data_IF_678484783691
#
_entry.id   IF_678484783691
#
_cell.length_a   1.000
_cell.length_b   1.000
_cell.length_c   1.000
_cell.angle_alpha   90.00
_cell.angle_beta   90.00
_cell.angle_gamma   90.00
#
_symmetry.space_group_name_H-M   'P 1'
#
loop_
_entity.id
_entity.type
_entity.pdbx_description
1 polymer ?
#
# COMPACT_ATOMS: atom_id res chain seq x y z
N UNK A 1 -10.31 -19.12 25.75
CA UNK A 1 -12.09 -18.14 25.23
C UNK A 1 -11.62 -16.70 25.20
N UNK A 2 -11.41 -16.29 24.33
CA UNK A 2 -11.44 -15.17 23.73
C UNK A 2 -12.93 -14.42 24.15
N UNK A 3 -12.61 -13.21 25.36
CA UNK A 3 -14.22 -12.73 25.47
C UNK A 3 -14.47 -12.49 24.32
N UNK A 4 -15.82 -12.73 24.46
CA UNK A 4 -17.30 -12.41 23.74
C UNK A 4 -16.79 -10.53 23.06
N UNK A 5 -16.22 -9.77 23.44
CA UNK A 5 -16.22 -8.17 23.00
C UNK A 5 -14.74 -8.53 22.21
N UNK A 6 -13.95 -8.97 22.58
CA UNK A 6 -12.77 -9.38 21.34
C UNK A 6 -12.97 -10.13 20.11
N UNK A 7 -14.00 -11.39 20.09
CA UNK A 7 -14.42 -11.91 19.12
C UNK A 7 -15.79 -10.99 18.65
N UNK A 8 -16.35 -9.48 18.76
CA UNK A 8 -17.12 -8.89 18.24
C UNK A 8 -16.38 -7.89 17.35
N UNK A 9 -14.91 -7.60 18.40
CA UNK A 9 -14.44 -6.71 17.73
C UNK A 9 -13.54 -7.07 16.33
N UNK A 10 -13.60 -8.42 16.13
CA UNK A 10 -12.60 -9.26 14.91
C UNK A 10 -13.58 -9.15 14.08
N UNK A 11 -15.01 -9.79 14.44
CA UNK A 11 -15.98 -9.88 13.44
C UNK A 11 -16.17 -8.48 12.66
N UNK A 12 -15.82 -7.41 13.07
CA UNK A 12 -16.33 -6.32 12.29
C UNK A 12 -15.18 -5.57 11.72
N UNK A 13 -14.03 -6.16 11.53
CA UNK A 13 -12.86 -6.02 10.38
C UNK A 13 -13.12 -6.47 9.33
N UNK A 14 -12.30 -5.69 8.44
CA UNK A 14 -12.20 -6.06 7.12
C UNK A 14 -10.62 -5.52 6.21
N UNK A 15 -10.40 -5.87 5.26
CA UNK A 15 -9.50 -5.48 4.48
C UNK A 15 -10.20 -3.79 3.88
N UNK A 16 -9.37 -3.07 3.66
CA UNK A 16 -9.71 -1.88 3.06
C UNK A 16 -10.13 -2.07 1.36
N UNK A 17 -11.05 -1.32 0.70
CA UNK A 17 -10.99 -1.38 -0.42
C UNK A 17 -9.48 -0.15 -0.91
N UNK A 18 -9.19 -0.81 -2.39
CA UNK A 18 -8.14 -0.16 -2.58
C UNK A 18 -7.93 1.71 -2.30
N UNK A 19 -9.79 1.99 -2.49
CA UNK A 19 -9.94 3.69 -2.77
C UNK A 19 -9.72 4.26 -0.91
N UNK A 20 -10.40 3.53 -0.55
CA UNK A 20 -10.12 3.77 1.23
C UNK A 20 -8.80 3.45 1.73
N UNK A 21 -7.89 3.02 1.24
CA UNK A 21 -6.32 2.42 1.45
C UNK A 21 -5.45 3.79 0.70
N UNK A 22 -6.07 4.42 -0.50
CA UNK A 22 -5.47 5.13 -0.94
C UNK A 22 -6.24 6.39 -0.12
N UNK A 23 -6.91 6.60 0.14
CA UNK A 23 -7.66 7.70 0.46
C UNK A 23 -7.12 7.98 2.17
N UNK A 24 -6.82 7.01 2.65
CA UNK A 24 -6.30 6.90 3.84
C UNK A 24 -4.90 7.15 3.95
N UNK A 25 -4.03 6.53 3.27
CA UNK A 25 -2.48 7.14 2.71
C UNK A 25 -2.23 8.39 2.38
N UNK A 26 -2.87 8.93 1.29
CA UNK A 26 -3.14 10.30 1.64
C UNK A 26 -3.41 11.63 2.72
N UNK A 27 -3.52 10.91 3.84
CA UNK A 27 -3.60 12.01 4.78
C UNK A 27 -4.25 13.15 4.65
N UNK A 28 -5.53 13.33 4.02
CA UNK A 28 -5.49 14.76 3.82
C UNK A 28 -5.35 15.62 2.72
N UNK A 29 -3.93 15.55 2.46
CA UNK A 29 -3.18 16.09 0.98
C UNK A 29 -3.92 15.63 -0.01
N UNK A 30 -3.89 16.81 -1.02
CA UNK A 30 -4.36 16.47 -2.31
C UNK A 30 -3.34 16.89 -3.43
N UNK A 31 -3.48 15.81 -4.50
CA UNK A 31 -2.76 15.67 -5.28
C UNK A 31 -0.64 15.69 -5.17
N UNK A 32 -0.87 14.98 -3.84
CA UNK A 32 0.64 14.63 -3.66
C UNK A 32 1.14 13.39 -3.90
N UNK A 33 2.37 13.10 -3.94
CA UNK A 33 3.03 11.90 -4.58
C UNK A 33 3.13 11.29 -3.54
N UNK A 34 3.61 11.40 -2.39
CA UNK A 34 3.67 10.54 -1.04
C UNK A 34 3.06 10.81 0.04
N UNK A 35 2.71 10.06 1.24
CA UNK A 35 1.95 10.45 2.57
C UNK A 35 1.98 12.01 2.55
N UNK A 36 3.53 12.25 2.64
CA UNK A 36 4.02 13.48 3.59
C UNK A 36 4.31 14.37 2.57
N UNK A 37 4.17 14.63 1.26
CA UNK A 37 3.74 15.53 0.50
C UNK A 37 4.55 14.96 -1.11
N UNK A 38 5.21 15.98 -1.80
CA UNK A 38 6.35 15.87 -3.09
C UNK A 38 7.38 15.47 -3.09
N UNK A 39 8.17 15.93 -1.82
CA UNK A 39 9.36 15.70 -2.28
C UNK A 39 9.79 14.08 -1.70
N UNK A 40 10.05 13.82 -2.02
CA UNK A 40 11.00 11.77 -1.31
C UNK A 40 11.50 11.90 -0.18
N UNK A 41 12.47 13.02 0.40
CA UNK A 41 13.00 13.16 1.37
C UNK A 41 12.31 14.17 2.26
N UNK A 42 12.23 14.55 3.27
CA UNK A 42 11.73 15.61 3.94
C UNK A 42 13.21 15.88 5.03
N UNK A 43 13.24 16.95 4.79
CA UNK A 43 14.59 17.82 5.33
C UNK A 43 15.93 16.80 5.32
N UNK A 44 15.96 16.39 4.42
CA UNK A 44 17.16 15.23 4.10
C UNK A 44 17.12 14.00 5.13
N UNK A 45 15.71 13.75 5.52
CA UNK A 45 15.31 12.72 6.11
C UNK A 45 14.88 11.61 5.30
N UNK A 46 15.02 10.19 5.34
CA UNK A 46 14.11 9.27 4.86
C UNK A 46 12.78 9.17 5.75
N UNK A 47 11.09 9.37 4.68
CA UNK A 47 10.02 9.17 5.49
C UNK A 47 9.51 7.63 5.32
N UNK A 48 9.94 6.64 5.20
CA UNK A 48 9.47 5.82 5.04
C UNK A 48 10.97 4.45 4.82
N UNK A 49 10.63 3.03 4.93
CA UNK A 49 11.29 2.04 4.77
C UNK A 49 11.51 1.53 3.71
N UNK A 50 12.63 1.50 2.16
CA UNK A 50 12.69 1.23 1.00
C UNK A 50 14.10 0.72 1.23
N UNK A 51 14.36 0.31 -0.33
CA UNK A 51 15.85 -0.25 -0.55
C UNK A 51 16.39 1.27 -0.76
N UNK A 52 17.29 1.27 0.22
CA UNK A 52 18.53 2.73 -0.01
C UNK A 52 19.97 2.02 -1.17
N UNK A 53 20.33 2.95 -1.95
CA UNK A 53 21.40 2.54 -2.47
C UNK A 53 21.24 2.03 -4.09
N UNK A 54 21.45 0.76 -4.21
CA UNK A 54 21.81 0.45 -6.18
C UNK A 54 20.71 -1.08 -5.75
N UNK A 55 19.68 -1.07 -6.07
CA UNK A 55 18.97 -2.32 -6.32
C UNK A 55 19.40 -3.63 -7.42
N UNK A 56 19.20 -4.58 -7.06
CA UNK A 56 19.57 -5.74 -6.29
C UNK A 56 20.79 -5.90 -5.20
N UNK A 57 22.11 -5.16 -5.48
CA UNK A 57 23.17 -5.79 -5.58
C UNK A 57 23.89 -4.94 -4.05
N UNK A 58 23.43 -3.63 -3.80
CA UNK A 58 23.64 -2.92 -2.32
C UNK A 58 22.75 -1.89 -1.76
N UNK A 59 22.28 -2.65 -0.75
CA UNK A 59 21.39 -1.58 0.34
C UNK A 59 22.40 -0.88 1.35
N UNK A 60 22.45 0.45 1.18
CA UNK A 60 22.97 1.22 1.59
C UNK A 60 22.77 1.43 3.39
N UNK A 61 21.54 1.01 3.59
CA UNK A 61 21.01 1.24 4.73
C UNK A 61 20.72 2.54 5.19
N UNK A 62 20.73 3.82 4.54
CA UNK A 62 20.66 4.90 4.74
C UNK A 62 19.35 5.43 5.93
N UNK A 63 18.64 4.33 5.59
CA UNK A 63 17.30 4.77 6.11
C UNK A 63 17.00 3.69 7.51
N UNK A 64 18.06 3.03 7.95
CA UNK A 64 18.45 2.41 9.49
C UNK A 64 18.32 0.73 9.14
N UNK A 65 17.68 0.16 7.78
CA UNK A 65 17.01 -1.03 8.00
C UNK A 65 17.31 -1.74 6.90
N UNK A 66 18.02 -2.45 7.12
CA UNK A 66 18.19 -4.42 6.15
C UNK A 66 17.32 -4.97 5.72
N UNK A 67 16.03 -4.94 6.37
CA UNK A 67 14.69 -5.47 6.32
C UNK A 67 13.32 -4.75 6.85
N UNK A 68 12.26 -5.39 7.50
CA UNK A 68 11.26 -4.72 8.40
C UNK A 68 12.18 -3.46 8.99
N UNK A 69 11.20 -2.70 9.18
CA UNK A 69 11.23 -1.54 10.44
C UNK A 69 10.38 -1.61 11.45
N UNK A 70 10.71 -1.02 12.49
CA UNK A 70 9.74 -1.55 13.19
C UNK A 70 8.58 -0.49 13.06
N UNK A 71 7.19 -0.50 13.55
CA UNK A 71 5.81 -0.21 12.93
C UNK A 71 6.00 1.61 14.34
N UNK A 72 5.37 2.24 13.57
CA UNK A 72 5.84 3.67 13.84
C UNK A 72 6.89 4.15 14.23
N UNK A 73 7.81 3.37 13.74
CA UNK A 73 9.49 4.12 13.30
C UNK A 73 9.61 5.75 12.66
N UNK A 74 8.68 5.55 11.77
CA UNK A 74 8.74 6.98 10.71
C UNK A 74 7.79 7.89 11.13
N UNK A 75 7.47 9.14 10.42
CA UNK A 75 6.50 9.88 11.06
C UNK A 75 4.72 9.50 10.23
N UNK A 76 3.64 9.66 11.18
CA UNK A 76 2.23 9.73 10.70
C UNK A 76 1.91 10.60 9.98
N UNK A 77 1.22 10.09 8.79
CA UNK A 77 0.31 11.05 8.00
C UNK A 77 -0.77 12.10 8.65
N UNK A 78 -1.57 12.83 8.09
CA UNK A 78 -2.27 13.80 8.22
C UNK A 78 -3.10 13.22 9.48
N UNK A 79 -3.81 12.01 8.97
CA UNK A 79 -4.63 11.66 9.82
C UNK A 79 -3.91 10.41 10.77
N UNK A 80 -2.88 10.52 11.32
CA UNK A 80 -2.59 9.72 12.09
C UNK A 80 -1.98 8.19 11.82
N UNK A 81 -1.89 8.01 10.45
CA UNK A 81 -1.43 6.78 10.11
C UNK A 81 0.08 6.72 9.87
N UNK A 82 0.30 5.27 10.60
CA UNK A 82 2.01 5.31 10.44
C UNK A 82 2.06 4.51 8.81
N UNK A 83 3.26 3.91 8.38
CA UNK A 83 3.85 2.84 7.76
C UNK A 83 2.67 2.99 6.08
N UNK A 84 2.31 4.06 5.74
CA UNK A 84 1.56 4.15 4.81
C UNK A 84 2.65 3.81 2.96
N UNK A 85 3.65 4.10 3.27
CA UNK A 85 4.39 3.91 2.15
C UNK A 85 5.69 3.38 2.99
N UNK A 86 6.39 2.55 2.42
CA UNK A 86 7.69 1.33 2.02
C UNK A 86 7.17 0.80 3.41
N UNK A 87 7.97 -0.45 3.88
CA UNK A 87 7.88 -1.22 4.77
C UNK A 87 7.31 -2.77 4.27
N UNK A 88 6.03 -3.00 3.68
CA UNK A 88 5.61 -3.77 3.62
C UNK A 88 4.00 -3.77 2.46
N UNK A 89 4.26 -4.17 1.25
CA UNK A 89 2.67 -3.96 1.12
C UNK A 89 1.87 -4.26 1.72
N UNK A 90 0.83 -3.70 1.12
CA UNK A 90 -0.44 -3.89 2.39
C UNK A 90 -1.52 -4.17 0.90
N UNK A 91 -2.51 -5.67 1.20
CA UNK A 91 -3.16 -6.17 0.86
C UNK A 91 -4.90 -5.23 1.08
N UNK A 92 -5.25 -5.19 -0.05
CA UNK A 92 -6.46 -4.84 -0.47
C UNK A 92 -7.63 -5.59 -1.05
N UNK A 93 -8.67 -5.39 -0.55
CA UNK A 93 -10.20 -6.22 -0.70
C UNK A 93 -10.26 -6.31 -2.37
N UNK A 94 -9.60 -5.22 -3.10
CA UNK A 94 -10.04 -5.34 -4.69
C UNK A 94 -9.67 -6.20 -5.01
N UNK A 95 -10.11 -6.96 -6.50
CA UNK A 95 -9.58 -7.22 -7.43
C UNK A 95 -8.50 -6.35 -8.37
N UNK A 96 -7.68 -7.25 -8.67
CA UNK A 96 -6.47 -6.53 -9.60
C UNK A 96 -7.20 -6.44 -11.45
N UNK A 97 -7.28 -5.36 -11.63
CA UNK A 97 -7.50 -4.83 -13.42
C UNK A 97 -6.95 -3.15 -13.49
N UNK A 98 -5.90 -3.66 -14.65
CA UNK A 98 -5.00 -2.55 -14.82
C UNK A 98 -6.20 -1.50 -15.72
N UNK A 99 -7.10 -1.72 -16.12
CA UNK A 99 -8.06 -0.93 -16.87
C UNK A 99 -9.16 -0.56 -15.92
N UNK A 100 -9.32 -0.63 -14.47
CA UNK A 100 -10.29 -0.36 -14.02
C UNK A 100 -10.30 1.09 -13.82
N UNK A 101 -9.65 1.62 -13.84
CA UNK A 101 -9.40 3.34 -12.98
C UNK A 101 -9.68 3.69 -14.90
N UNK A 102 -9.27 3.17 -15.58
CA UNK A 102 -9.70 3.88 -17.13
C UNK A 102 -11.14 4.02 -17.49
N UNK A 103 -11.75 3.02 -17.20
CA UNK A 103 -13.30 3.13 -17.02
C UNK A 103 -14.23 4.38 -16.43
N UNK A 104 -13.44 5.32 -15.44
CA UNK A 104 -13.94 6.24 -15.05
C UNK A 104 -13.55 7.55 -15.67
N UNK A 105 -12.52 7.61 -16.71
CA UNK A 105 -12.31 8.75 -17.41
C UNK A 105 -12.96 9.89 -17.75
N UNK A 106 -14.79 9.09 -18.23
CA UNK A 106 -15.70 10.26 -18.44
C UNK A 106 -16.71 10.67 -17.46
N UNK A 107 -16.23 10.02 -15.91
CA UNK A 107 -17.08 10.17 -14.64
C UNK A 107 -16.54 10.96 -13.89
N UNK A 108 -17.10 12.57 -13.69
CA UNK A 108 -17.07 13.59 -12.83
C UNK A 108 -16.58 12.68 -11.45
N UNK A 109 -17.19 11.70 -10.86
CA UNK A 109 -16.95 11.39 -9.28
C UNK A 109 -17.65 10.11 -9.70
N UNK A 110 -16.73 8.97 -8.89
CA UNK A 110 -17.16 7.60 -8.70
C UNK A 110 -17.37 7.52 -7.07
N UNK A 111 -18.55 7.56 -6.19
CA UNK A 111 -18.77 7.16 -5.43
C UNK A 111 -18.09 5.95 -4.51
N UNK A 112 -17.43 5.75 -3.66
CA UNK A 112 -17.11 5.03 -2.77
C UNK A 112 -17.02 3.31 -3.54
N UNK A 113 -16.07 3.56 -4.51
CA UNK A 113 -15.80 2.13 -5.71
C UNK A 113 -15.54 1.18 -4.80
N UNK A 114 -16.22 -0.17 -4.95
CA UNK A 114 -15.29 -0.88 -4.45
C UNK A 114 -14.60 -2.55 -5.37
N UNK A 115 -13.82 -1.95 -6.36
CA UNK A 115 -12.76 -2.80 -7.10
C UNK A 115 -14.26 -2.99 -8.11
N UNK A 116 -13.22 -3.89 -9.03
CA UNK A 116 -13.93 -4.85 -10.45
C UNK A 116 -14.26 -5.80 -9.62
N UNK A 117 -15.34 -6.33 -10.48
CA UNK A 117 -16.32 -7.93 -9.71
C UNK A 117 -15.29 -8.78 -10.18
N UNK A 118 -14.65 -9.15 -10.91
CA UNK A 118 -13.16 -10.30 -11.25
C UNK A 118 -11.80 -9.56 -11.40
N UNK A 119 -10.71 -10.14 -11.76
CA UNK A 119 -9.42 -9.37 -12.10
C UNK A 119 -9.41 -9.60 -13.06
N UNK A 120 -8.06 -8.76 -14.01
CA UNK A 120 -8.00 -8.59 -15.42
C UNK A 120 -6.06 -8.24 -14.95
N UNK A 121 -5.43 -9.11 -15.34
CA UNK A 121 -3.64 -8.99 -15.53
C UNK A 121 -3.49 -9.94 -16.80
N UNK A 122 -3.37 -9.62 -18.00
CA UNK A 122 -3.30 -10.44 -18.90
C UNK A 122 -1.89 -10.93 -18.91
N UNK A 123 -0.70 -10.91 -18.63
CA UNK A 123 0.91 -11.16 -17.77
C UNK A 123 0.40 -12.99 -17.51
N UNK A 124 -0.36 -12.60 -16.29
CA UNK A 124 -1.01 -14.24 -16.04
C UNK A 124 -2.64 -14.09 -16.04
N UNK A 125 -2.99 -14.92 -16.98
CA UNK A 125 -4.64 -14.64 -17.44
C UNK A 125 -5.41 -15.43 -16.34
N UNK A 126 -4.56 -16.86 -15.42
CA UNK A 126 -5.03 -17.76 -15.30
C UNK A 126 -5.04 -17.69 -13.20
N UNK A 127 -4.22 -16.57 -13.39
CA UNK A 127 -3.82 -16.44 -11.17
C UNK A 127 -4.87 -15.21 -11.03
N UNK A 128 -5.23 -15.43 -10.12
CA UNK A 128 -6.29 -14.52 -9.52
C UNK A 128 -5.52 -13.10 -8.91
N UNK A 129 -5.75 -12.36 -9.27
CA UNK A 129 -5.06 -11.19 -8.37
C UNK A 129 -5.57 -10.30 -7.60
N UNK A 130 -5.12 -9.87 -6.59
CA UNK A 130 -5.77 -8.49 -5.52
C UNK A 130 -4.59 -7.53 -5.90
N UNK A 131 -5.27 -6.58 -5.17
CA UNK A 131 -4.52 -5.34 -5.36
C UNK A 131 -3.67 -5.05 -4.26
N UNK A 132 -2.83 -4.55 -4.54
CA UNK A 132 -1.40 -4.16 -2.95
C UNK A 132 -0.96 -3.09 -3.01
N UNK A 133 -0.91 -2.40 -2.30
CA UNK A 133 -0.15 -0.56 -2.20
C UNK A 133 0.55 -1.07 -0.85
N UNK A 134 1.00 0.71 -1.51
CA UNK A 134 2.29 1.07 0.04
C UNK A 134 3.86 0.78 -0.71
N UNK A 135 4.04 -0.01 -1.37
CA UNK A 135 5.80 -0.67 -1.70
C UNK A 135 6.05 -1.50 -0.35
N UNK A 136 7.63 -1.71 -0.35
CA UNK A 136 7.99 -2.23 0.61
C UNK A 136 9.32 -1.77 0.71
N UNK A 137 10.05 -2.77 1.93
CA UNK A 137 11.48 -2.41 2.39
C UNK A 137 12.41 -2.61 1.25
N UNK A 138 12.39 -3.53 -0.25
CA UNK A 138 12.44 -3.97 -1.31
C UNK A 138 11.91 -2.88 -2.64
N UNK A 139 11.52 -1.61 -2.10
CA UNK A 139 11.34 -1.26 -3.44
C UNK A 139 12.10 0.20 -3.23
N UNK A 140 12.96 0.72 -4.34
CA UNK A 140 13.93 1.38 -5.25
C UNK A 140 13.55 2.54 -6.01
N UNK A 141 13.96 3.59 -6.03
CA UNK A 141 13.48 4.86 -6.81
C UNK A 141 13.79 4.17 -8.35
N UNK A 142 14.73 3.47 -8.61
CA UNK A 142 15.23 3.07 -10.17
C UNK A 142 14.36 1.70 -10.39
N UNK A 143 13.97 1.30 -9.70
CA UNK A 143 13.08 -0.26 -9.92
C UNK A 143 11.06 -0.23 -9.87
N UNK A 144 11.08 0.16 -8.29
CA UNK A 144 9.99 -0.31 -7.92
C UNK A 144 9.97 1.65 -7.10
N UNK A 145 9.09 2.23 -8.16
CA UNK A 145 8.87 3.59 -6.92
C UNK A 145 7.23 3.48 -6.31
N UNK A 146 6.91 2.23 -5.76
CA UNK A 146 5.65 2.15 -5.63
C UNK A 146 4.99 2.90 -4.17
N UNK A 147 5.98 2.91 -3.53
CA UNK A 147 5.77 3.97 -2.04
C UNK A 147 5.01 5.16 -2.45
N UNK A 148 4.70 5.34 -3.61
CA UNK A 148 3.57 6.94 -3.98
C UNK A 148 2.67 6.46 -3.87
N UNK A 149 1.37 7.27 -3.25
CA UNK A 149 0.21 7.00 -2.84
C UNK A 149 -0.66 6.09 -3.97
N UNK A 150 -0.44 6.23 -5.65
CA UNK A 150 -1.21 6.24 -6.53
C UNK A 150 -0.56 4.86 -6.96
N UNK A 151 0.48 4.08 -6.94
CA UNK A 151 1.17 2.93 -7.06
C UNK A 151 0.35 1.96 -6.33
N UNK A 152 -0.03 0.82 -7.27
CA UNK A 152 -0.93 -0.35 -7.33
C UNK A 152 0.11 -1.42 -7.81
N UNK A 153 -0.08 -2.55 -7.65
CA UNK A 153 0.73 -3.88 -8.14
C UNK A 153 -0.27 -4.92 -8.40
N UNK A 154 -0.41 -6.14 -9.05
CA UNK A 154 -0.87 -7.21 -8.77
C UNK A 154 0.09 -8.40 -7.83
N UNK A 155 -0.92 -8.75 -6.97
CA UNK A 155 -1.03 -9.67 -5.91
C UNK A 155 -1.59 -11.39 -6.21
N UNK A 156 -0.78 -12.52 -6.34
CA UNK A 156 -1.32 -13.77 -6.22
C UNK A 156 -1.78 -13.99 -4.94
N UNK A 157 -2.92 -14.54 -4.78
CA UNK A 157 -3.54 -14.44 -3.52
C UNK A 157 -3.01 -16.17 -2.89
N UNK A 158 -2.10 -16.98 -3.24
CA UNK A 158 -1.67 -18.30 -2.79
C UNK A 158 -0.41 -17.96 -2.40
N UNK A 159 -0.06 -16.95 -3.06
CA UNK A 159 1.83 -16.78 -2.54
C UNK A 159 1.91 -16.07 -1.51
N UNK A 160 2.80 -16.11 -0.58
CA UNK A 160 3.42 -15.60 0.62
C UNK A 160 4.97 -14.79 0.31
N UNK A 161 4.64 -13.57 0.81
CA UNK A 161 6.05 -12.52 0.53
C UNK A 161 6.14 -12.28 1.75
N UNK A 162 7.27 -12.23 2.18
CA UNK A 162 8.30 -11.57 3.62
C UNK A 162 8.25 -10.56 3.92
N UNK A 163 8.07 -9.40 2.78
CA UNK A 163 7.52 -8.26 2.40
C UNK A 163 6.24 -7.73 2.29
N UNK A 164 4.97 -8.32 2.28
CA UNK A 164 4.05 -8.35 2.10
C UNK A 164 2.79 -8.75 3.51
N UNK A 165 2.08 -7.84 3.88
CA UNK A 165 0.66 -7.43 4.58
C UNK A 165 -0.49 -7.23 4.39
N UNK A 166 -1.06 -7.00 5.50
CA UNK A 166 -2.62 -6.33 5.84
C UNK A 166 -2.50 -5.07 6.78
N UNK A 167 -3.04 -4.25 6.57
CA UNK A 167 -4.22 -3.35 7.88
C UNK A 167 -5.89 -3.63 7.58
N UNK A 168 -6.67 -3.70 8.60
CA UNK A 168 -7.88 -3.57 9.24
C UNK A 168 -8.47 -2.52 8.70
N UNK A 169 -9.73 -2.09 8.60
CA UNK A 169 -10.62 -1.25 8.82
C UNK A 169 -11.76 -1.84 9.31
N UNK A 170 -12.32 -0.85 10.08
CA UNK A 170 -13.78 -0.95 10.89
C UNK A 170 -15.18 -0.40 9.87
N UNK A 171 -15.75 -1.46 10.10
CA UNK A 171 -17.42 -1.22 9.37
C UNK A 171 -17.62 -0.21 10.20
#
# INVERSE_FOLDING_TARGET
RLSSAASDVYKRQRLPTEAEWEWAARGGLKNKVYPWGDEFLSEGQDNCNYWTGTFPTANSLSDGFEGLAPVMHYKANGYGLYDMAGNVWEICSDWYDERYYSSFKNKPIVDNPKGPKTWHYPIEPYDPKRVIRGGSFLCNKSYCSSYRVSARMPYSQDTGMIHTGFRCVKN
#
